data_IF_056494394706
#
_entry.id   IF_056494394706
#
_cell.length_a   1.000
_cell.length_b   1.000
_cell.length_c   1.000
_cell.angle_alpha   90.00
_cell.angle_beta   90.00
_cell.angle_gamma   90.00
#
_symmetry.space_group_name_H-M   'P 1'
#
loop_
_entity.id
_entity.type
_entity.pdbx_description
1 polymer ?
#
# COMPACT_ATOMS: atom_id res chain seq x y z
N UNK A 1 -3.30 31.62 7.50
CA UNK A 1 -3.19 30.27 6.37
C UNK A 1 -1.90 29.97 6.03
N UNK A 2 -1.35 29.57 6.46
CA UNK A 2 0.23 29.33 5.61
C UNK A 2 0.44 27.81 6.02
N UNK A 3 0.23 27.07 5.37
CA UNK A 3 1.36 25.08 5.02
C UNK A 3 2.11 25.65 4.25
N UNK A 4 2.89 26.10 3.86
CA UNK A 4 4.14 25.99 2.98
C UNK A 4 4.57 24.75 3.31
N UNK A 5 4.24 23.87 2.14
CA UNK A 5 4.60 22.40 2.26
C UNK A 5 5.88 22.78 1.57
N UNK A 6 7.32 22.73 2.43
CA UNK A 6 8.22 22.86 2.29
C UNK A 6 8.98 21.59 2.02
N UNK A 7 9.30 21.36 0.85
CA UNK A 7 9.39 19.94 0.26
C UNK A 7 9.04 18.82 -0.07
N UNK A 8 9.37 17.92 -0.83
CA UNK A 8 8.40 16.61 -1.08
C UNK A 8 10.03 15.58 -0.71
N UNK A 9 9.99 15.65 1.02
CA UNK A 9 10.56 14.62 1.77
C UNK A 9 10.00 13.61 0.89
N UNK A 10 10.24 12.77 0.52
CA UNK A 10 9.64 11.20 -0.29
C UNK A 10 9.45 11.09 0.85
N UNK A 11 8.11 10.45 0.86
CA UNK A 11 7.45 9.94 1.58
C UNK A 11 8.00 8.40 1.86
N UNK A 12 8.31 7.90 3.08
CA UNK A 12 9.41 6.80 2.99
C UNK A 12 8.19 5.43 2.65
N UNK A 13 8.45 4.52 1.69
CA UNK A 13 7.91 2.95 1.64
C UNK A 13 6.99 2.62 3.01
N UNK A 14 7.79 2.80 4.31
CA UNK A 14 7.43 2.24 5.42
C UNK A 14 6.09 3.19 5.96
N UNK A 15 5.90 4.33 6.03
CA UNK A 15 4.94 5.26 6.18
C UNK A 15 3.67 4.60 4.89
N UNK A 16 4.17 4.59 3.81
CA UNK A 16 3.14 4.27 2.89
C UNK A 16 2.47 3.02 3.07
N UNK A 17 3.56 1.97 3.62
CA UNK A 17 2.65 0.71 3.96
C UNK A 17 1.78 0.51 5.34
N UNK A 18 2.18 1.46 6.23
CA UNK A 18 1.80 1.60 7.18
C UNK A 18 0.10 2.19 7.02
N UNK A 19 0.05 3.29 6.50
CA UNK A 19 -1.52 4.03 6.40
C UNK A 19 -2.36 2.62 5.37
N UNK A 20 -1.50 1.91 4.47
CA UNK A 20 -2.34 1.32 3.64
C UNK A 20 -2.85 -0.07 4.42
N UNK A 21 -1.85 -0.53 5.81
CA UNK A 21 -2.63 -1.57 6.57
C UNK A 21 -3.46 -0.65 8.12
N UNK A 22 -3.73 0.08 7.99
CA UNK A 22 -4.47 1.15 8.75
C UNK A 22 -5.78 1.17 7.95
N UNK A 23 -5.98 1.22 7.03
CA UNK A 23 -7.40 1.65 6.25
C UNK A 23 -7.43 0.44 5.01
N UNK A 24 -6.86 -0.49 5.09
CA UNK A 24 -7.50 -1.76 4.39
C UNK A 24 -7.16 -2.77 5.01
N UNK A 25 -7.86 -3.76 5.24
CA UNK A 25 -7.43 -4.51 5.69
C UNK A 25 -6.92 -6.30 5.25
N UNK A 26 -5.97 -5.05 4.96
CA UNK A 26 -5.18 -6.35 4.20
C UNK A 26 -3.76 -6.73 5.49
N UNK A 27 -2.98 -7.61 4.18
CA UNK A 27 -2.25 -8.20 5.22
C UNK A 27 -0.80 -8.03 4.24
N UNK A 28 0.35 -7.78 5.48
CA UNK A 28 1.49 -7.29 4.38
C UNK A 28 2.67 -8.47 5.12
N UNK A 29 3.12 -9.12 3.80
CA UNK A 29 3.97 -10.36 4.26
C UNK A 29 5.28 -9.62 3.85
N UNK A 30 6.68 -10.29 4.79
CA UNK A 30 8.14 -10.11 4.07
C UNK A 30 8.41 -11.14 3.22
N UNK A 31 8.94 -11.13 2.34
CA UNK A 31 9.59 -12.23 1.18
C UNK A 31 10.78 -11.58 1.11
N UNK A 32 12.31 -12.12 1.27
CA UNK A 32 13.48 -11.96 1.49
C UNK A 32 13.75 -9.89 1.73
N UNK A 33 12.25 -9.56 2.70
CA UNK A 33 12.78 -8.35 3.13
C UNK A 33 12.04 -7.40 2.58
N UNK A 34 11.41 -7.64 0.98
CA UNK A 34 11.00 -7.14 0.74
C UNK A 34 8.76 -6.94 1.07
N UNK A 35 8.07 -5.90 0.77
CA UNK A 35 6.92 -6.17 1.53
C UNK A 35 6.09 -6.68 0.22
N UNK A 36 4.93 -7.84 0.50
CA UNK A 36 4.19 -7.93 -0.36
C UNK A 36 3.21 -8.12 0.25
N UNK A 37 2.03 -7.44 -0.67
CA UNK A 37 0.56 -6.80 -0.24
C UNK A 37 -0.01 -8.94 -0.04
N UNK A 38 -0.17 -9.07 0.69
CA UNK A 38 -1.69 -9.80 0.72
C UNK A 38 -3.27 -9.16 0.32
N UNK A 39 -4.21 -9.65 -0.47
CA UNK A 39 -5.39 -9.08 -0.46
C UNK A 39 -6.37 -9.89 -0.63
N UNK A 40 -7.54 -9.57 0.11
CA UNK A 40 -8.67 -10.84 0.28
C UNK A 40 -9.71 -10.61 -0.75
N UNK A 41 -9.76 -9.20 -2.66
CA UNK A 41 -10.60 -9.39 -3.30
C UNK A 41 -9.99 -8.70 -4.41
N UNK A 42 -10.55 -8.74 -5.49
CA UNK A 42 -9.54 -7.98 -6.51
C UNK A 42 -9.91 -6.22 -6.38
N UNK A 43 -11.61 -6.53 -5.82
CA UNK A 43 -12.13 -4.50 -5.39
C UNK A 43 -10.84 -4.43 -4.43
N UNK A 44 -10.62 -4.99 -3.51
CA UNK A 44 -9.51 -4.33 -2.41
C UNK A 44 -8.32 -4.31 -2.94
N UNK A 45 -7.76 -5.05 -4.26
CA UNK A 45 -6.28 -4.54 -4.52
C UNK A 45 -6.53 -3.49 -5.34
N UNK A 46 -7.91 -3.31 -6.30
CA UNK A 46 -8.15 -2.04 -6.90
C UNK A 46 -8.23 -0.33 -6.17
N UNK A 47 -8.64 -0.49 -4.95
CA UNK A 47 -9.08 0.38 -4.30
C UNK A 47 -7.58 0.99 -3.68
N UNK A 48 -6.60 0.02 -3.01
CA UNK A 48 -5.43 0.00 -2.68
C UNK A 48 -4.65 0.68 -3.76
N UNK A 49 -4.57 -0.28 -5.11
CA UNK A 49 -3.77 0.90 -5.94
C UNK A 49 -4.22 1.93 -6.04
N UNK A 50 -5.27 2.38 -6.45
CA UNK A 50 -5.93 3.86 -6.63
C UNK A 50 -5.28 4.82 -5.89
N UNK A 51 -5.68 4.36 -4.05
CA UNK A 51 -5.51 5.10 -2.82
C UNK A 51 -3.68 5.28 -3.05
N UNK A 52 -2.77 4.72 -3.39
CA UNK A 52 -1.56 4.87 -3.73
C UNK A 52 -0.98 5.72 -3.98
N UNK A 53 -1.62 4.93 -5.70
CA UNK A 53 -1.61 6.54 -6.83
C UNK A 53 -2.34 7.89 -6.80
N UNK A 54 -3.40 8.22 -6.08
CA UNK A 54 -3.98 8.94 -5.84
C UNK A 54 -3.54 9.98 -4.38
N UNK A 55 -2.82 9.68 -3.62
CA UNK A 55 -2.79 9.85 -2.09
C UNK A 55 -1.17 10.28 -2.28
N UNK A 56 -0.21 9.24 -2.77
CA UNK A 56 1.54 9.45 -2.65
C UNK A 56 2.15 9.36 -4.14
N UNK A 57 1.04 9.57 -5.46
CA UNK A 57 1.29 9.63 -6.53
C UNK A 57 2.59 8.57 -6.89
N UNK A 58 2.74 7.39 -6.36
CA UNK A 58 3.20 6.19 -6.82
C UNK A 58 2.73 5.13 -7.23
N UNK A 59 3.22 3.73 -8.05
CA UNK A 59 2.55 3.16 -8.85
C UNK A 59 2.68 2.14 -7.09
N UNK A 60 1.93 0.85 -7.48
CA UNK A 60 1.74 -0.10 -6.07
C UNK A 60 2.97 -0.83 -5.81
N UNK A 61 3.60 -1.22 -7.22
CA UNK A 61 4.94 -1.73 -7.12
C UNK A 61 6.28 -0.90 -6.76
N UNK A 62 6.28 0.17 -6.80
CA UNK A 62 6.69 1.46 -6.04
C UNK A 62 6.93 0.50 -4.01
N UNK A 63 5.85 0.58 -4.52
CA UNK A 63 5.76 0.24 -2.44
C UNK A 63 5.83 -1.31 -1.92
N UNK A 64 4.78 -1.80 -3.02
CA UNK A 64 5.32 -3.35 -2.46
C UNK A 64 5.90 -4.59 -3.77
N UNK A 65 6.48 -4.82 -3.20
CA UNK A 65 7.20 -5.94 -4.30
C UNK A 65 6.08 -6.87 -5.23
N UNK A 66 5.44 -7.78 -4.50
CA UNK A 66 4.37 -7.77 -5.24
C UNK A 66 2.90 -7.90 -4.60
N UNK A 67 1.45 -8.28 -5.14
CA UNK A 67 0.48 -8.70 -4.69
C UNK A 67 -0.23 -9.76 -5.35
N UNK A 68 -0.31 -10.35 -3.82
CA UNK A 68 -1.07 -11.95 -3.94
C UNK A 68 -2.70 -12.07 -3.27
N UNK A 69 -3.07 -13.15 -3.59
CA UNK A 69 -4.66 -12.99 -3.41
C UNK A 69 -4.33 -13.54 -2.14
N UNK A 70 -5.19 -13.49 -0.69
CA UNK A 70 -4.62 -14.28 0.44
C UNK A 70 -5.47 -15.93 0.09
N UNK A 71 -5.04 -16.54 0.91
CA UNK A 71 -5.26 -18.40 0.74
C UNK A 71 -6.07 -18.86 1.62
N UNK A 72 -6.49 -17.58 2.33
CA UNK A 72 -7.23 -18.16 3.27
C UNK A 72 -9.39 -18.66 2.27
N UNK A 73 -9.77 -19.46 2.91
CA UNK A 73 -11.06 -19.75 2.19
C UNK A 73 -11.66 -18.81 2.35
N UNK A 74 -12.31 -18.49 1.37
CA UNK A 74 -13.82 -18.05 1.34
C UNK A 74 -14.86 -18.79 2.07
N UNK A 75 -15.43 -17.80 3.05
CA UNK A 75 -16.44 -18.63 4.25
C UNK A 75 -17.75 -18.95 3.38
#
# INVERSE_FOLDING_TARGET
MAIEVMGSAAVSQDVIIDQVREKYNCRVLKCEGRPVLEFTSEQELEQITDYVRQTFHKDLLDVFFTAIPSLQPDE
#
